data_IF_525755743483
#
_entry.id   IF_525755743483
#
_cell.length_a   1.000
_cell.length_b   1.000
_cell.length_c   1.000
_cell.angle_alpha   90.00
_cell.angle_beta   90.00
_cell.angle_gamma   90.00
#
_symmetry.space_group_name_H-M   'P 1'
#
loop_
_entity.id
_entity.type
_entity.pdbx_description
1 polymer ?
#
# COMPACT_ATOMS: atom_id res chain seq x y z
N UNK A 1 -7.51 10.21 -22.59
CA UNK A 1 -7.79 10.01 -21.35
C UNK A 1 -8.94 8.50 -21.25
N UNK A 2 -8.28 7.55 -20.53
CA UNK A 2 -9.07 6.75 -20.35
C UNK A 2 -10.40 6.28 -19.56
N UNK A 3 -11.66 6.20 -20.59
CA UNK A 3 -12.85 6.09 -19.62
C UNK A 3 -13.27 5.57 -19.09
N UNK A 4 -12.31 4.11 -19.37
CA UNK A 4 -12.58 2.81 -18.54
C UNK A 4 -12.14 3.14 -17.14
N UNK A 5 -10.95 3.88 -16.78
CA UNK A 5 -10.63 4.43 -15.49
C UNK A 5 -11.76 5.17 -14.66
N UNK A 6 -12.26 6.07 -15.52
CA UNK A 6 -13.34 6.89 -14.57
C UNK A 6 -14.39 5.98 -14.16
N UNK A 7 -14.93 5.72 -15.27
CA UNK A 7 -16.03 4.37 -15.16
C UNK A 7 -15.60 3.57 -13.69
N UNK A 8 -14.72 2.60 -13.72
CA UNK A 8 -14.37 1.96 -12.61
C UNK A 8 -13.90 2.94 -10.99
N UNK A 9 -13.65 4.14 -11.09
CA UNK A 9 -13.55 5.20 -10.13
C UNK A 9 -14.98 5.51 -9.59
N UNK A 10 -15.67 6.05 -10.66
CA UNK A 10 -17.33 6.12 -10.39
C UNK A 10 -17.66 5.27 -9.67
N UNK A 11 -17.62 3.97 -9.85
CA UNK A 11 -18.24 2.93 -9.36
C UNK A 11 -17.84 2.55 -7.90
N UNK A 12 -16.94 2.99 -7.51
CA UNK A 12 -16.13 2.43 -6.57
C UNK A 12 -16.89 3.72 -5.42
N UNK A 13 -16.91 5.29 -6.11
CA UNK A 13 -17.49 6.09 -5.48
C UNK A 13 -19.02 5.51 -5.13
N UNK A 14 -19.72 5.32 -5.95
CA UNK A 14 -20.98 5.05 -5.71
C UNK A 14 -21.25 3.84 -4.74
N UNK A 15 -20.06 2.92 -4.18
CA UNK A 15 -20.34 1.85 -3.77
C UNK A 15 -19.64 2.72 -2.36
N UNK A 16 -19.08 3.27 -1.93
CA UNK A 16 -18.36 4.13 -0.85
C UNK A 16 -19.59 4.31 -0.32
N UNK A 17 -20.22 6.02 -1.29
CA UNK A 17 -21.60 6.43 -0.67
C UNK A 17 -22.33 5.67 -0.33
N UNK A 18 -22.88 4.58 -0.90
CA UNK A 18 -23.69 3.63 -0.27
C UNK A 18 -23.53 3.21 0.82
N UNK A 19 -22.15 2.86 1.11
CA UNK A 19 -21.39 2.59 2.60
C UNK A 19 -21.56 3.76 3.68
N UNK A 20 -22.35 4.48 3.24
CA UNK A 20 -22.41 5.54 4.74
C UNK A 20 -21.09 7.06 4.42
N UNK A 21 -20.07 6.36 3.37
CA UNK A 21 -18.88 7.45 3.45
C UNK A 21 -19.42 8.54 2.35
N UNK A 22 -19.79 9.45 3.33
CA UNK A 22 -20.23 10.62 2.14
C UNK A 22 -19.42 11.83 1.93
N UNK A 23 -18.44 11.77 2.69
CA UNK A 23 -17.29 12.94 2.10
C UNK A 23 -16.25 12.84 0.59
N UNK A 24 -15.77 13.43 -0.02
CA UNK A 24 -15.79 13.18 -1.01
C UNK A 24 -14.10 13.04 -1.48
N UNK A 25 -13.24 14.14 -0.35
CA UNK A 25 -12.54 14.02 0.46
C UNK A 25 -11.72 12.60 1.28
N UNK A 26 -12.58 12.20 2.19
CA UNK A 26 -12.35 10.88 3.04
C UNK A 26 -11.98 9.60 2.02
N UNK A 27 -13.15 9.68 0.68
CA UNK A 27 -13.02 8.22 0.14
C UNK A 27 -11.65 8.86 -0.65
N UNK A 28 -11.47 9.91 -1.06
CA UNK A 28 -10.28 9.74 -2.28
C UNK A 28 -8.97 9.49 -1.35
N UNK A 29 -8.57 10.16 -0.31
CA UNK A 29 -7.50 9.38 0.60
C UNK A 29 -7.33 8.10 0.77
N UNK A 30 -8.95 7.72 1.25
CA UNK A 30 -8.63 5.76 1.36
C UNK A 30 -8.42 5.11 0.34
N UNK A 31 -8.92 5.49 -1.10
CA UNK A 31 -8.11 5.18 -2.09
C UNK A 31 -6.82 5.38 -2.63
N UNK A 32 -6.41 6.39 -2.08
CA UNK A 32 -4.96 6.99 -2.41
C UNK A 32 -3.98 6.20 -1.66
N UNK A 33 -4.31 6.05 -0.31
CA UNK A 33 -3.54 4.50 0.44
C UNK A 33 -3.73 3.65 0.13
N UNK A 34 -4.67 2.84 -0.66
CA UNK A 34 -4.72 1.45 -1.03
C UNK A 34 -3.69 1.38 -2.42
N UNK A 35 -3.48 2.52 -3.14
CA UNK A 35 -3.29 3.03 -3.94
C UNK A 35 -1.75 2.64 -3.88
N UNK A 36 -1.25 3.72 -2.66
CA UNK A 36 0.26 3.86 -2.65
C UNK A 36 0.76 2.52 -1.56
N UNK A 37 -0.51 1.59 -0.95
CA UNK A 37 0.15 -0.16 -0.78
C UNK A 37 0.42 -0.54 -1.72
N UNK A 38 -0.42 -0.49 -2.85
CA UNK A 38 -0.13 -1.28 -3.62
C UNK A 38 0.88 -1.08 -4.43
N UNK A 39 1.88 -0.35 -4.52
CA UNK A 39 2.58 0.31 -5.19
C UNK A 39 4.18 -0.06 -4.71
N UNK A 40 3.99 -0.25 -3.34
CA UNK A 40 5.10 -0.37 -2.75
C UNK A 40 5.37 -1.79 -2.68
N UNK A 41 4.07 -2.51 -2.90
CA UNK A 41 4.07 -4.08 -2.85
C UNK A 41 4.98 -4.48 -4.83
N UNK A 42 4.39 -3.91 -5.21
CA UNK A 42 4.94 -3.75 -6.98
C UNK A 42 6.45 -3.74 -6.69
N UNK A 43 6.48 -2.37 -6.17
CA UNK A 43 8.33 -1.92 -5.71
C UNK A 43 8.86 -2.96 -5.38
N UNK A 44 8.68 -4.08 -4.28
CA UNK A 44 9.68 -4.74 -3.86
C UNK A 44 9.27 -6.00 -4.50
N UNK A 45 8.64 -6.63 -5.38
CA UNK A 45 8.45 -7.34 -6.22
C UNK A 45 9.50 -7.38 -7.52
N UNK A 46 9.54 -5.83 -8.04
CA UNK A 46 10.30 -5.92 -8.72
C UNK A 46 11.71 -5.47 -8.51
N UNK A 47 12.35 -5.44 -6.99
CA UNK A 47 13.45 -5.69 -6.27
C UNK A 47 13.91 -6.88 -6.13
N UNK A 48 13.17 -7.67 -6.06
CA UNK A 48 13.35 -9.16 -5.76
C UNK A 48 13.36 -10.04 -6.91
N UNK A 49 12.92 -9.46 -7.88
CA UNK A 49 13.61 -9.99 -9.23
C UNK A 49 14.49 -9.27 -9.61
N UNK A 50 14.71 -7.92 -9.41
CA UNK A 50 16.32 -7.75 -9.86
C UNK A 50 17.44 -8.12 -9.10
N UNK A 51 17.17 -8.71 -7.64
CA UNK A 51 18.40 -8.93 -6.99
C UNK A 51 18.57 -10.46 -7.51
N UNK A 52 17.45 -11.43 -8.01
CA UNK A 52 17.90 -12.46 -8.75
C UNK A 52 18.55 -12.88 -9.75
N UNK A 53 18.70 -11.54 -10.96
CA UNK A 53 18.92 -11.64 -11.90
C UNK A 53 20.49 -10.72 -11.76
N UNK A 54 20.76 -10.33 -11.13
CA UNK A 54 22.07 -9.36 -10.42
C UNK A 54 22.63 -10.05 -9.67
N UNK A 55 22.86 -11.00 -9.05
CA UNK A 55 23.73 -12.05 -8.16
C UNK A 55 24.01 -11.36 -7.01
N UNK A 56 23.68 -10.48 -7.21
CA UNK A 56 24.06 -9.31 -5.79
C UNK A 56 22.87 -9.62 -4.97
N UNK A 57 23.05 -10.79 -3.47
CA UNK A 57 22.00 -10.40 -2.95
C UNK A 57 22.13 -9.40 -1.94
N UNK A 58 22.67 -8.23 -2.35
CA UNK A 58 22.27 -7.10 -0.76
C UNK A 58 21.40 -6.16 -1.45
N UNK A 59 20.42 -6.58 -1.97
CA UNK A 59 19.38 -5.27 -1.91
C UNK A 59 18.71 -5.14 -0.85
N UNK A 60 18.69 -3.96 0.06
CA UNK A 60 18.13 -3.96 0.96
C UNK A 60 15.98 -3.91 0.71
N UNK A 61 15.76 -4.74 1.07
CA UNK A 61 14.47 -5.33 1.46
C UNK A 61 12.99 -4.53 2.15
N UNK A 62 12.59 -4.08 1.35
CA UNK A 62 11.33 -2.97 2.75
C UNK A 62 10.39 -3.67 3.26
N UNK A 63 10.97 -5.52 3.21
CA UNK A 63 10.20 -6.56 4.01
C UNK A 63 10.34 -7.64 4.55
N UNK A 64 11.54 -7.16 5.26
CA UNK A 64 12.51 -8.54 5.95
C UNK A 64 11.26 -9.64 6.18
N UNK A 65 11.75 -10.44 6.60
CA UNK A 65 10.76 -12.34 6.46
C UNK A 65 9.42 -12.07 7.55
N UNK A 66 9.45 -11.25 8.63
CA UNK A 66 9.05 -11.30 9.74
C UNK A 66 7.84 -10.27 9.38
N UNK A 67 8.15 -9.14 8.22
CA UNK A 67 7.44 -8.07 7.80
C UNK A 67 6.86 -8.29 6.21
N UNK A 68 6.36 -9.91 5.73
CA UNK A 68 6.32 -10.00 4.42
C UNK A 68 4.72 -10.31 4.47
N UNK A 69 4.11 -10.40 5.82
CA UNK A 69 2.65 -10.40 6.41
C UNK A 69 2.17 -9.11 5.81
N UNK A 70 2.85 -8.33 5.71
CA UNK A 70 2.49 -6.66 5.62
C UNK A 70 2.15 -5.98 4.33
N UNK A 71 2.75 -7.07 3.13
CA UNK A 71 2.77 -7.24 1.77
C UNK A 71 1.08 -6.92 0.95
N UNK A 72 0.85 -6.00 0.48
CA UNK A 72 -0.40 -5.83 -0.17
C UNK A 72 -0.89 -7.63 -0.90
N UNK A 73 -0.23 -8.41 -1.06
CA UNK A 73 -0.45 -9.57 -2.04
C UNK A 73 -0.95 -10.77 -1.03
N UNK A 74 -0.22 -10.35 0.47
CA UNK A 74 -0.75 -11.43 1.30
C UNK A 74 -2.40 -10.64 2.09
N UNK A 75 -2.62 -9.50 1.86
CA UNK A 75 -4.33 -9.07 3.11
C UNK A 75 -5.15 -8.83 1.64
N UNK A 76 -4.87 -8.85 0.73
CA UNK A 76 -5.94 -8.04 -0.15
C UNK A 76 -7.00 -9.20 -0.23
N UNK A 77 -6.88 -10.18 0.45
CA UNK A 77 -8.04 -10.95 0.38
C UNK A 77 -8.95 -10.98 1.43
N UNK A 78 -9.02 -10.66 2.57
CA UNK A 78 -9.22 -10.09 3.77
C UNK A 78 -10.38 -9.44 3.15
N UNK A 79 -11.07 -9.03 4.22
CA UNK A 79 -12.61 -8.12 4.08
C UNK A 79 -13.67 -7.35 5.13
N UNK A 80 -14.04 -6.44 5.13
CA UNK A 80 -14.94 -5.99 6.30
C UNK A 80 -14.37 -5.59 6.97
N UNK A 81 -14.42 -5.83 8.60
CA UNK A 81 -14.00 -5.46 9.94
C UNK A 81 -12.57 -6.05 10.06
N UNK A 82 -11.90 -7.10 9.36
CA UNK A 82 -11.23 -7.46 9.48
C UNK A 82 -9.98 -6.95 8.80
N UNK A 83 -10.09 -6.68 7.36
CA UNK A 83 -9.30 -6.29 6.54
C UNK A 83 -9.05 -4.44 7.19
N UNK A 84 -10.41 -4.04 7.80
CA UNK A 84 -10.12 -2.68 8.10
C UNK A 84 -9.03 -2.19 9.63
N UNK A 85 -9.37 -3.12 10.50
CA UNK A 85 -8.58 -3.66 11.54
C UNK A 85 -6.58 -3.85 11.01
N UNK A 86 -6.78 -4.77 10.40
CA UNK A 86 -5.63 -4.96 10.31
C UNK A 86 -4.57 -3.88 9.71
N UNK A 87 -4.91 -3.50 8.26
CA UNK A 87 -5.00 -2.29 7.94
C UNK A 87 -4.63 -0.88 8.64
N UNK A 88 -5.32 -0.69 9.63
CA UNK A 88 -5.39 0.72 10.77
C UNK A 88 -4.30 0.33 11.55
N UNK A 89 -4.46 -1.07 12.02
CA UNK A 89 -3.84 -1.13 13.52
C UNK A 89 -2.15 -2.12 13.43
N UNK A 90 -1.70 -2.59 12.25
CA UNK A 90 -0.83 -3.50 11.97
C UNK A 90 -0.20 -2.87 10.47
N UNK A 91 -0.93 -2.75 9.45
CA UNK A 91 -0.33 -2.49 8.57
C UNK A 91 0.63 -0.89 8.35
N UNK A 92 -0.69 0.20 8.91
CA UNK A 92 0.69 1.83 8.93
C UNK A 92 0.64 2.02 9.47
N UNK A 93 1.20 0.96 11.11
CA UNK A 93 2.01 1.12 12.35
C UNK A 93 3.46 0.23 11.68
N UNK A 94 3.41 -0.23 10.53
CA UNK A 94 5.17 -0.87 9.81
C UNK A 94 5.37 -0.02 9.10
N UNK A 95 4.15 0.55 8.10
CA UNK A 95 4.86 1.86 7.07
C UNK A 95 5.43 2.95 8.08
N UNK A 96 5.14 3.05 8.99
CA UNK A 96 6.01 4.38 10.34
C UNK A 96 7.20 3.62 10.49
N UNK A 97 7.32 2.62 10.59
CA UNK A 97 8.81 2.47 10.88
C UNK A 97 9.13 2.47 9.71
N UNK A 98 9.38 1.97 8.32
CA UNK A 98 9.56 2.18 7.23
C UNK A 98 10.20 4.23 7.27
N UNK A 99 9.44 4.65 7.40
CA UNK A 99 9.29 6.41 7.43
C UNK A 99 10.48 6.34 8.36
N UNK A 100 10.36 6.04 9.57
CA UNK A 100 11.76 6.49 10.64
C UNK A 100 13.40 6.18 10.25
N UNK A 101 13.73 5.41 9.24
CA UNK A 101 14.53 4.89 8.94
C UNK A 101 15.62 5.65 7.86
N UNK A 102 15.19 7.04 7.83
CA UNK A 102 16.08 8.25 7.20
C UNK A 102 15.90 9.73 7.64
N UNK A 103 17.22 9.45 8.59
CA UNK A 103 17.30 10.57 9.11
C UNK A 103 18.26 11.29 8.24
N UNK A 104 17.62 11.96 7.17
CA UNK A 104 18.61 12.58 6.26
C UNK A 104 18.66 13.91 6.56
N UNK A 105 19.80 14.13 8.16
CA UNK A 105 20.16 15.26 8.48
C UNK A 105 21.01 15.60 6.66
N UNK A 106 20.41 16.55 6.60
CA UNK A 106 21.37 17.57 5.36
C UNK A 106 22.15 18.17 6.51
N UNK A 107 23.39 17.76 6.46
CA UNK A 107 24.07 18.20 6.81
C UNK A 107 24.38 20.22 6.30
N UNK A 108 24.49 20.86 6.64
CA UNK A 108 24.40 22.10 5.72
C UNK A 108 25.91 22.76 6.01
#
# INVERSE_FOLDING_TARGET
MNADIRRRLDRITDTLWAGGVTNPVIYIEQISYLIFLRLLDEEETARELRSQVSGNGNTTSLYPDDAQKYRWSKWRFLSGRELRDFVRDDVFQYMATLGKDKPQVAEY
#
